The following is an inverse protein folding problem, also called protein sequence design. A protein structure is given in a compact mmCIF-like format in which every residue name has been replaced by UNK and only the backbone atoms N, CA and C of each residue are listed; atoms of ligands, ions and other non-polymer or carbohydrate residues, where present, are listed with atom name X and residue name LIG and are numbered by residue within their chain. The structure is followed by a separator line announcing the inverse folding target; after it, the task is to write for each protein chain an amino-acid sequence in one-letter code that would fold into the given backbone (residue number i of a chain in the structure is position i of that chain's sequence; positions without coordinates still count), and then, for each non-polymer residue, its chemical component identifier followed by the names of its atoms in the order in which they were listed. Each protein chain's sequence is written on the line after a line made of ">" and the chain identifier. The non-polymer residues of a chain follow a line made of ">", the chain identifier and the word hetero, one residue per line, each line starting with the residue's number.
data_IF_928049776382
#
_entry.id   IF_928049776382
#
_cell.length_a   1.000
_cell.length_b   1.000
_cell.length_c   1.000
_cell.angle_alpha   90.00
_cell.angle_beta   90.00
_cell.angle_gamma   90.00
#
_symmetry.space_group_name_H-M   'P 1'
#
loop_
_entity.id
_entity.type
_entity.pdbx_description
1 polymer ?
#
# COMPACT_ATOMS: atom_id res chain seq x y z
N UNK A 1 5.74 -36.39 0.10
CA UNK A 1 6.76 -36.73 1.47
C UNK A 1 7.07 -35.46 1.94
N UNK A 2 6.70 -34.81 3.43
CA UNK A 2 7.22 -33.10 3.34
C UNK A 2 8.05 -33.06 3.95
N UNK A 3 9.07 -32.32 3.60
CA UNK A 3 10.29 -31.15 3.85
C UNK A 3 11.10 -31.83 5.19
N UNK A 4 12.59 -31.97 5.06
CA UNK A 4 13.55 -31.78 5.92
C UNK A 4 13.50 -30.32 6.06
N UNK A 5 13.03 -30.08 7.40
CA UNK A 5 13.25 -28.92 8.24
C UNK A 5 14.83 -28.79 8.88
N UNK A 6 15.60 -28.22 8.65
CA UNK A 6 17.02 -27.99 9.16
C UNK A 6 16.89 -27.40 10.01
N UNK A 7 17.42 -27.52 11.76
CA UNK A 7 17.55 -26.70 13.04
C UNK A 7 18.51 -26.84 13.00
N UNK A 8 19.19 -25.49 13.01
CA UNK A 8 20.31 -25.33 13.33
C UNK A 8 20.87 -24.38 14.31
N UNK A 9 21.91 -24.41 15.45
CA UNK A 9 22.04 -23.16 16.28
C UNK A 9 22.61 -22.09 15.74
N UNK A 10 22.13 -20.99 16.32
CA UNK A 10 23.06 -19.65 15.82
C UNK A 10 23.43 -18.39 16.36
N UNK A 11 23.98 -17.90 16.71
CA UNK A 11 24.77 -16.93 17.92
C UNK A 11 24.36 -15.50 17.07
N UNK A 12 23.13 -15.14 17.56
CA UNK A 12 22.61 -14.23 16.84
C UNK A 12 22.98 -13.02 17.54
N UNK A 13 22.45 -13.02 19.26
CA UNK A 13 23.00 -11.29 19.79
C UNK A 13 23.59 -12.55 21.10
N UNK A 14 24.56 -13.58 20.90
CA UNK A 14 25.59 -14.05 22.13
C UNK A 14 25.46 -15.73 21.40
N UNK A 15 26.23 -16.54 22.01
CA UNK A 15 25.80 -17.80 21.94
C UNK A 15 25.04 -18.97 21.55
N UNK A 16 25.02 -19.58 20.95
CA UNK A 16 23.40 -20.31 20.61
C UNK A 16 22.57 -19.73 20.85
N UNK A 17 22.37 -18.67 20.87
CA UNK A 17 21.06 -17.84 22.01
C UNK A 17 20.13 -17.74 20.28
N UNK A 18 20.13 -18.54 19.67
CA UNK A 18 18.68 -18.65 19.03
C UNK A 18 19.09 -20.53 18.20
N UNK A 19 17.70 -20.41 17.44
CA UNK A 19 17.58 -22.19 16.29
C UNK A 19 17.45 -21.18 15.37
N UNK A 20 18.01 -21.09 14.37
CA UNK A 20 17.32 -20.88 13.07
C UNK A 20 16.74 -22.66 12.16
N UNK A 21 15.88 -22.59 12.14
CA UNK A 21 14.86 -23.84 11.63
C UNK A 21 14.56 -23.05 9.75
N UNK A 22 14.85 -24.12 8.76
CA UNK A 22 15.20 -23.77 7.73
C UNK A 22 14.28 -24.83 6.75
N UNK A 23 13.66 -24.02 6.38
CA UNK A 23 12.68 -24.96 4.56
C UNK A 23 13.52 -25.16 3.82
N UNK A 24 13.64 -26.22 3.15
CA UNK A 24 14.22 -26.07 1.83
C UNK A 24 13.38 -25.44 0.00
N UNK A 25 14.32 -24.93 -0.09
CA UNK A 25 14.00 -23.48 -1.03
C UNK A 25 13.49 -22.29 -0.89
N UNK A 26 13.61 -22.12 0.69
CA UNK A 26 12.89 -20.88 1.29
C UNK A 26 14.00 -19.76 1.11
N UNK A 27 13.80 -18.81 1.10
CA UNK A 27 14.70 -17.95 0.45
C UNK A 27 15.29 -16.50 1.41
N UNK A 28 13.98 -16.50 2.47
CA UNK A 28 13.26 -15.51 3.14
C UNK A 28 13.85 -15.68 4.55
N UNK A 29 13.90 -14.65 5.29
CA UNK A 29 14.14 -14.38 6.83
C UNK A 29 13.59 -13.36 7.64
N UNK A 30 12.72 -13.27 8.17
CA UNK A 30 12.33 -12.41 9.32
C UNK A 30 12.98 -11.92 10.48
N UNK A 31 13.52 -11.03 10.95
CA UNK A 31 13.74 -10.47 12.50
C UNK A 31 13.33 -9.67 12.87
N UNK A 32 12.69 -9.44 14.02
CA UNK A 32 11.95 -9.25 14.84
C UNK A 32 11.50 -8.94 16.10
N UNK A 33 11.44 -8.04 16.92
CA UNK A 33 10.37 -8.21 18.23
C UNK A 33 9.67 -9.21 18.23
N UNK A 34 9.28 -9.89 19.48
CA UNK A 34 8.02 -10.86 20.05
C UNK A 34 6.82 -10.12 19.97
N UNK A 35 6.60 -8.73 20.10
CA UNK A 35 5.35 -7.77 19.90
C UNK A 35 4.92 -7.79 18.76
N UNK A 36 5.97 -7.34 17.83
CA UNK A 36 5.79 -7.02 16.49
C UNK A 36 5.42 -7.93 15.41
N UNK A 37 5.39 -9.38 15.96
CA UNK A 37 5.38 -10.92 14.79
C UNK A 37 4.09 -11.18 15.05
N UNK A 38 3.36 -10.78 14.17
CA UNK A 38 1.55 -10.90 14.30
C UNK A 38 1.33 -12.51 13.75
N UNK A 39 2.39 -13.27 12.85
CA UNK A 39 2.21 -14.32 12.25
C UNK A 39 2.95 -14.73 11.52
N UNK A 40 4.68 -14.41 11.63
CA UNK A 40 5.83 -15.29 11.38
C UNK A 40 6.89 -14.39 11.84
N UNK A 41 7.57 -15.33 12.60
CA UNK A 41 9.04 -14.61 13.04
C UNK A 41 9.77 -15.62 13.23
N UNK A 42 10.80 -16.07 12.08
CA UNK A 42 11.84 -16.54 12.28
C UNK A 42 12.79 -16.60 13.21
N UNK A 43 13.24 -15.25 13.88
CA UNK A 43 14.21 -15.32 14.66
C UNK A 43 13.86 -14.23 15.86
N UNK A 44 13.63 -14.33 16.61
CA UNK A 44 13.05 -13.05 17.72
C UNK A 44 14.34 -12.37 18.50
N UNK A 45 14.24 -10.99 18.37
CA UNK A 45 15.16 -10.37 18.91
C UNK A 45 14.70 -8.79 19.57
N UNK A 46 15.14 -8.48 20.61
CA UNK A 46 14.82 -7.07 21.50
C UNK A 46 15.42 -6.05 20.18
N UNK A 47 14.70 -4.84 20.19
CA UNK A 47 14.71 -3.78 19.04
C UNK A 47 15.61 -3.38 18.89
N UNK A 48 16.85 -3.24 20.22
CA UNK A 48 17.87 -2.79 20.85
C UNK A 48 19.19 -3.51 20.60
N UNK A 49 19.05 -5.22 21.07
CA UNK A 49 19.66 -5.98 20.24
C UNK A 49 20.91 -5.72 19.13
N UNK A 50 22.38 -5.86 19.50
CA UNK A 50 23.26 -6.18 18.81
C UNK A 50 22.74 -7.27 18.22
N UNK A 51 23.01 -7.36 16.74
CA UNK A 51 22.57 -8.38 15.91
C UNK A 51 24.49 -9.18 15.26
N UNK A 52 24.80 -9.62 15.32
CA UNK A 52 26.04 -10.73 14.89
C UNK A 52 25.28 -11.14 13.57
N UNK A 53 25.38 -9.99 12.56
CA UNK A 53 25.29 -10.52 11.06
C UNK A 53 25.86 -11.45 10.59
N UNK A 54 26.88 -11.64 10.56
CA UNK A 54 27.95 -12.54 10.24
C UNK A 54 27.85 -14.42 10.11
N UNK A 55 26.66 -14.10 11.45
CA UNK A 55 26.44 -15.76 11.98
C UNK A 55 25.43 -16.37 10.61
N UNK A 56 24.75 -15.39 9.66
CA UNK A 56 24.20 -15.78 8.50
C UNK A 56 24.84 -16.00 7.21
N UNK A 57 26.14 -15.72 7.13
CA UNK A 57 26.65 -16.09 6.12
C UNK A 57 27.01 -17.41 5.61
N UNK A 58 27.33 -18.17 6.17
CA UNK A 58 27.86 -19.39 6.17
C UNK A 58 26.39 -20.25 5.26
N UNK A 59 25.54 -19.40 5.30
CA UNK A 59 24.06 -19.93 4.56
C UNK A 59 23.99 -19.88 3.22
N UNK A 60 23.59 -20.62 2.18
CA UNK A 60 23.25 -20.58 1.03
C UNK A 60 21.69 -21.50 0.50
N UNK A 61 20.96 -20.84 -0.92
CA UNK A 61 20.00 -21.42 -0.94
C UNK A 61 20.86 -22.50 -2.05
N UNK A 62 19.88 -23.82 -2.04
CA UNK A 62 20.31 -24.95 -2.70
C UNK A 62 21.10 -24.64 -4.08
N UNK A 63 20.61 -23.54 -5.05
CA UNK A 63 21.55 -23.24 -5.99
C UNK A 63 22.43 -22.21 -5.54
N UNK A 64 23.13 -22.36 -4.85
CA UNK A 64 24.43 -21.72 -4.28
C UNK A 64 24.44 -20.44 -3.98
N UNK A 65 23.76 -19.38 -4.52
CA UNK A 65 23.62 -18.09 -3.99
C UNK A 65 23.34 -17.95 -2.37
N UNK A 66 23.70 -16.66 -1.75
CA UNK A 66 23.60 -16.69 -0.58
C UNK A 66 22.33 -16.39 0.06
N UNK A 67 22.12 -17.00 1.16
CA UNK A 67 20.72 -17.08 2.00
C UNK A 67 21.27 -15.97 3.23
N UNK A 68 19.80 -14.96 3.94
CA UNK A 68 18.94 -15.38 3.27
C UNK A 68 19.02 -14.31 2.02
N UNK A 69 18.28 -14.30 0.65
CA UNK A 69 17.61 -13.60 -0.34
C UNK A 69 16.88 -12.50 -0.23
N UNK A 70 16.05 -12.57 0.71
CA UNK A 70 14.46 -11.91 1.15
C UNK A 70 14.71 -11.38 3.04
N UNK A 71 15.03 -10.18 3.23
CA UNK A 71 15.08 -10.00 4.49
C UNK A 71 14.20 -9.01 5.23
N UNK A 72 13.41 -9.88 6.11
CA UNK A 72 12.75 -8.75 6.66
C UNK A 72 13.35 -8.14 7.95
N UNK A 73 13.77 -7.03 8.17
CA UNK A 73 14.16 -6.70 9.89
C UNK A 73 13.18 -5.78 10.42
N UNK A 74 12.78 -5.74 11.78
CA UNK A 74 12.45 -4.78 12.56
C UNK A 74 13.66 -4.40 13.66
N UNK A 75 13.95 -3.18 14.11
CA UNK A 75 14.95 -3.27 15.46
C UNK A 75 16.05 -2.32 14.54
N UNK A 76 16.53 -1.68 15.47
CA UNK A 76 18.01 -0.39 15.62
C UNK A 76 19.28 -0.53 15.15
N UNK A 77 19.64 -2.21 15.08
CA UNK A 77 20.54 -2.72 14.27
C UNK A 77 21.11 -2.47 12.98
N UNK A 78 22.03 -1.26 12.61
CA UNK A 78 22.49 -0.57 11.47
C UNK A 78 23.22 -1.82 10.72
N UNK A 79 23.57 -2.99 11.86
CA UNK A 79 25.04 -3.43 10.63
C UNK A 79 24.68 -4.67 9.61
N UNK A 80 23.52 -4.46 9.29
CA UNK A 80 23.11 -5.66 7.99
C UNK A 80 23.32 -4.87 7.17
N UNK A 81 23.15 -3.07 7.09
CA UNK A 81 24.18 -2.74 5.29
C UNK A 81 25.43 -3.10 5.64
N UNK A 82 26.54 -2.91 6.57
CA UNK A 82 27.74 -3.08 6.35
C UNK A 82 28.40 -4.19 6.19
N UNK A 83 27.06 -5.84 6.69
CA UNK A 83 26.78 -7.13 6.29
C UNK A 83 26.65 -7.21 4.72
N UNK A 84 26.05 -6.01 4.27
CA UNK A 84 25.59 -6.18 2.68
C UNK A 84 26.53 -5.95 2.04
N UNK A 85 27.37 -5.32 2.39
CA UNK A 85 28.61 -5.04 1.63
C UNK A 85 29.45 -5.68 1.00
N UNK A 86 29.44 -7.15 1.39
CA UNK A 86 30.16 -8.32 1.46
C UNK A 86 28.99 -9.11 0.84
N UNK A 87 28.03 -8.72 0.11
CA UNK A 87 27.25 -10.02 -0.29
C UNK A 87 26.14 -9.16 -0.87
N UNK A 88 25.69 -9.71 -1.72
CA UNK A 88 24.03 -9.37 -2.32
C UNK A 88 23.28 -9.90 -1.59
N UNK A 89 22.10 -8.55 -1.41
CA UNK A 89 20.60 -9.12 -0.65
C UNK A 89 19.50 -8.45 -1.58
N UNK A 90 19.09 -9.58 -2.16
CA UNK A 90 17.82 -9.26 -3.42
C UNK A 90 16.79 -8.05 -2.84
N UNK A 91 15.99 -8.40 -1.31
CA UNK A 91 15.54 -7.40 -1.02
C UNK A 91 15.80 -7.53 0.73
N UNK A 92 15.45 -5.98 1.27
CA UNK A 92 15.75 -5.58 2.47
C UNK A 92 14.34 -4.87 2.75
N UNK A 93 13.54 -5.55 3.41
CA UNK A 93 12.67 -4.98 4.13
C UNK A 93 12.68 -4.51 5.77
N UNK A 94 13.24 -2.88 6.06
CA UNK A 94 13.46 -2.47 7.10
C UNK A 94 12.48 -1.52 7.46
N UNK A 95 12.16 -1.59 8.85
CA UNK A 95 11.64 -0.67 10.24
C UNK A 95 12.37 -0.41 11.17
N UNK A 96 13.02 0.57 10.88
CA UNK A 96 13.84 1.38 12.37
C UNK A 96 13.01 1.45 13.18
N UNK A 97 13.43 1.09 14.72
CA UNK A 97 12.73 1.51 16.07
C UNK A 97 13.52 2.08 16.50
N UNK A 98 14.23 3.18 16.06
CA UNK A 98 14.61 4.45 16.28
C UNK A 98 16.02 5.49 15.53
N UNK A 99 15.51 6.31 16.06
CA UNK A 99 16.31 7.58 14.88
C UNK A 99 17.62 7.21 15.05
N UNK A 100 17.88 7.37 13.71
CA UNK A 100 19.21 6.87 13.27
C UNK A 100 19.80 7.76 11.97
N UNK A 101 21.11 7.75 12.03
CA UNK A 101 22.00 8.11 10.78
C UNK A 101 23.36 7.36 10.34
N UNK A 102 22.65 6.54 8.99
CA UNK A 102 23.59 5.60 8.92
C UNK A 102 24.58 6.12 7.16
N UNK A 103 25.00 5.71 7.09
CA UNK A 103 25.55 5.48 5.56
C UNK A 103 25.27 3.95 4.45
N UNK A 104 24.51 3.56 4.11
CA UNK A 104 24.67 2.46 3.51
C UNK A 104 24.74 2.32 2.06
N UNK A 105 25.64 3.32 1.65
CA UNK A 105 26.45 3.50 0.26
C UNK A 105 26.72 2.57 -0.65
N UNK A 106 27.73 1.70 0.42
CA UNK A 106 28.29 0.57 0.12
C UNK A 106 28.03 -0.68 0.14
N UNK A 107 26.56 -0.74 0.55
CA UNK A 107 26.07 -1.96 0.68
C UNK A 107 25.37 -2.47 -0.60
N UNK A 108 25.17 -3.96 -1.12
CA UNK A 108 24.72 -4.58 -2.13
C UNK A 108 23.49 -5.27 -1.83
N UNK A 109 22.25 -4.32 -2.03
CA UNK A 109 20.79 -4.20 -2.13
C UNK A 109 20.35 -4.25 -3.37
N UNK A 110 19.49 -4.63 -3.78
CA UNK A 110 19.32 -4.80 -4.87
C UNK A 110 17.68 -3.97 -5.01
N UNK A 111 17.00 -4.33 -4.10
CA UNK A 111 15.59 -3.36 -3.57
C UNK A 111 15.22 -3.35 -1.87
N UNK A 112 15.58 -2.10 -1.67
CA UNK A 112 15.04 -1.26 -0.26
C UNK A 112 13.61 -0.92 0.03
N UNK A 113 13.44 -1.80 1.04
CA UNK A 113 12.05 -1.47 1.54
C UNK A 113 12.40 -0.58 2.87
N UNK A 114 11.64 0.36 3.27
CA UNK A 114 12.16 1.28 4.31
C UNK A 114 10.69 1.75 5.40
N UNK A 115 10.10 1.25 6.34
CA UNK A 115 8.50 1.85 6.86
C UNK A 115 8.95 2.42 8.06
N UNK A 116 9.03 3.46 8.53
CA UNK A 116 9.08 4.74 9.19
C UNK A 116 7.78 5.32 10.06
N UNK A 117 7.83 4.74 10.91
CA UNK A 117 6.68 4.53 12.31
C UNK A 117 6.57 6.41 12.51
N UNK A 118 5.69 7.09 13.12
CA UNK A 118 5.61 8.04 13.64
C UNK A 118 7.01 8.49 14.64
N UNK A 119 7.41 9.33 14.62
CA UNK A 119 8.52 9.97 15.30
C UNK A 119 9.65 9.35 15.49
N UNK A 120 10.06 8.71 13.90
CA UNK A 120 11.23 7.96 13.98
C UNK A 120 12.14 8.60 12.45
N UNK A 121 12.46 9.08 12.80
CA UNK A 121 13.93 10.04 12.26
C UNK A 121 14.93 9.46 11.79
N UNK A 122 15.15 9.12 10.10
CA UNK A 122 15.91 8.43 9.27
C UNK A 122 16.58 8.91 8.40
N UNK A 123 18.27 9.34 8.86
CA UNK A 123 18.85 10.13 7.78
C UNK A 123 19.75 8.94 7.06
N UNK A 124 19.72 8.77 5.51
CA UNK A 124 20.72 7.73 5.22
C UNK A 124 21.24 8.18 3.83
N UNK A 125 22.65 7.52 3.65
CA UNK A 125 23.04 7.66 2.17
C UNK A 125 22.85 6.22 1.30
N UNK A 126 22.08 6.55 0.72
CA UNK A 126 20.98 5.24 -0.05
C UNK A 126 21.98 4.54 -0.93
N UNK A 127 22.01 3.52 -0.91
CA UNK A 127 22.97 2.20 -1.80
C UNK A 127 22.18 2.78 -3.14
N UNK A 128 22.92 2.31 -4.24
CA UNK A 128 23.04 2.61 -5.55
C UNK A 128 21.60 1.05 -5.80
N UNK A 129 20.60 0.89 -4.77
CA UNK A 129 19.41 0.08 -5.34
C UNK A 129 18.91 0.65 -6.60
N UNK A 130 18.42 -0.68 -7.09
CA UNK A 130 17.18 -0.25 -8.35
C UNK A 130 15.88 -0.12 -8.03
N UNK A 131 15.64 -0.72 -6.50
CA UNK A 131 14.35 -0.08 -6.43
C UNK A 131 14.05 0.48 -4.86
N UNK A 132 13.52 1.56 -4.59
CA UNK A 132 13.71 1.93 -2.93
C UNK A 132 12.16 2.22 -2.83
N UNK A 133 11.57 1.65 -1.79
CA UNK A 133 9.98 1.69 -1.22
C UNK A 133 10.01 2.19 -0.08
N UNK A 134 9.42 3.57 0.50
CA UNK A 134 9.36 3.83 1.42
C UNK A 134 8.00 4.00 1.85
N UNK A 135 7.75 3.33 3.29
CA UNK A 135 5.77 3.91 3.58
C UNK A 135 6.11 4.24 4.97
N UNK A 136 4.86 5.29 5.64
CA UNK A 136 4.73 5.61 6.95
C UNK A 136 4.92 7.22 6.85
N UNK A 137 5.53 7.81 8.22
CA UNK A 137 5.82 8.97 8.20
C UNK A 137 7.08 9.51 7.38
N UNK A 138 6.81 9.76 5.95
CA UNK A 138 7.80 10.37 5.11
C UNK A 138 8.11 11.75 5.55
N UNK A 139 8.07 12.53 5.89
CA UNK A 139 8.31 14.22 6.77
C UNK A 139 9.31 13.58 7.54
N UNK A 140 9.70 12.57 8.22
CA UNK A 140 10.69 11.98 9.35
C UNK A 140 12.18 11.40 8.18
N UNK A 141 11.97 11.31 6.66
CA UNK A 141 12.67 10.56 6.18
C UNK A 141 13.88 11.53 5.47
N UNK A 142 14.99 11.43 5.42
CA UNK A 142 16.40 12.39 4.62
C UNK A 142 17.08 11.26 3.57
N UNK A 143 17.49 11.21 2.71
CA UNK A 143 18.13 11.00 1.95
C UNK A 143 19.29 12.11 1.60
N UNK A 144 20.73 11.77 1.73
CA UNK A 144 21.72 12.46 1.82
C UNK A 144 22.19 12.87 0.11
N UNK A 145 22.13 11.85 -0.74
CA UNK A 145 23.21 11.87 -2.12
C UNK A 145 20.95 11.54 -3.00
N UNK A 146 20.33 11.83 -2.24
CA UNK A 146 19.42 11.57 -3.17
C UNK A 146 18.81 12.04 -4.27
N UNK A 147 19.39 13.39 -4.98
CA UNK A 147 19.66 13.92 -6.16
C UNK A 147 20.83 13.01 -6.75
N UNK A 148 21.49 12.05 -6.99
CA UNK A 148 22.16 11.07 -8.07
C UNK A 148 21.29 9.77 -7.85
N UNK A 149 20.22 9.65 -6.81
CA UNK A 149 19.46 8.32 -6.97
C UNK A 149 18.40 8.44 -8.62
N UNK A 150 19.30 7.25 -9.19
CA UNK A 150 18.39 6.54 -10.57
C UNK A 150 17.41 5.86 -10.59
N UNK A 151 17.56 4.52 -9.28
CA UNK A 151 16.83 3.88 -9.34
C UNK A 151 15.00 3.68 -9.19
N UNK A 152 14.17 3.06 -9.37
CA UNK A 152 12.83 2.93 -9.47
C UNK A 152 12.07 3.86 -7.80
N UNK A 153 11.33 4.88 -7.56
CA UNK A 153 10.84 4.91 -6.06
C UNK A 153 9.32 4.80 -6.12
N UNK A 154 9.00 4.21 -4.98
CA UNK A 154 7.79 3.71 -4.50
C UNK A 154 7.37 4.75 -2.98
N UNK A 155 6.46 5.29 -3.01
CA UNK A 155 6.35 5.80 -1.93
C UNK A 155 4.90 5.67 -1.49
N UNK A 156 4.59 5.54 0.06
CA UNK A 156 3.41 4.78 0.23
C UNK A 156 3.05 5.74 2.05
N UNK A 157 2.94 6.83 1.72
CA UNK A 157 2.92 7.67 3.38
C UNK A 157 1.67 7.72 4.24
N UNK A 158 1.65 7.72 5.36
CA UNK A 158 0.71 7.06 5.88
C UNK A 158 0.04 8.33 5.80
N UNK A 159 -1.68 7.89 4.63
CA UNK A 159 -2.37 8.96 4.82
C UNK A 159 -3.61 9.05 6.61
N UNK A 160 -4.32 10.57 6.26
CA UNK A 160 -5.62 10.07 7.24
C UNK A 160 -6.92 9.94 6.54
N UNK A 161 -8.06 9.09 7.20
CA UNK A 161 -9.17 9.00 6.62
C UNK A 161 -9.85 9.91 5.80
N UNK A 162 -9.68 11.15 5.99
CA UNK A 162 -10.28 12.60 5.46
C UNK A 162 -9.41 13.36 5.99
N UNK A 163 -9.13 14.43 4.84
CA UNK A 163 -8.81 15.98 4.87
C UNK A 163 -8.31 16.34 3.79
N UNK A 164 -7.87 17.15 3.55
CA UNK A 164 -7.21 18.16 2.22
C UNK A 164 -6.10 17.18 2.07
N UNK A 165 -6.09 17.40 0.03
CA UNK A 165 -4.50 16.42 -0.63
C UNK A 165 -3.36 17.16 0.07
N UNK A 166 -2.57 15.74 0.44
CA UNK A 166 -1.14 15.40 1.19
C UNK A 166 -0.24 15.85 0.55
N UNK A 167 0.31 17.11 0.36
CA UNK A 167 1.67 17.15 -0.28
C UNK A 167 2.60 16.09 0.09
N UNK A 168 3.59 15.55 -1.01
CA UNK A 168 4.63 14.38 -1.24
C UNK A 168 5.67 15.03 -0.67
N UNK A 169 6.35 14.95 0.87
CA UNK A 169 7.79 15.12 0.95
C UNK A 169 8.75 14.78 0.95
N UNK A 170 9.76 15.81 0.62
CA UNK A 170 11.05 14.67 0.06
C UNK A 170 11.68 14.84 -1.58
N UNK A 171 10.11 14.56 -2.48
CA UNK A 171 10.90 14.60 -3.77
C UNK A 171 11.45 15.67 -4.47
N UNK A 172 11.42 16.96 -4.02
CA UNK A 172 11.99 18.09 -4.36
C UNK A 172 13.77 17.66 -4.23
N UNK A 173 14.10 16.42 -3.85
CA UNK A 173 15.70 15.69 -3.77
C UNK A 173 16.00 15.76 -4.47
N UNK A 174 15.24 14.57 -5.21
CA UNK A 174 15.36 12.86 -6.30
C UNK A 174 15.42 14.16 -7.34
N UNK A 175 16.60 14.70 -7.65
CA UNK A 175 16.41 15.23 -8.93
C UNK A 175 16.65 14.00 -10.36
N UNK A 176 17.06 12.93 -10.33
CA UNK A 176 17.62 11.97 -11.20
C UNK A 176 16.40 11.19 -11.67
N UNK A 177 15.55 11.44 -10.67
CA UNK A 177 14.78 10.44 -10.36
C UNK A 177 13.56 10.36 -11.80
N UNK A 178 13.54 8.99 -12.35
CA UNK A 178 12.71 9.15 -13.74
C UNK A 178 11.68 8.33 -13.87
N UNK A 179 11.13 7.06 -12.06
CA UNK A 179 10.39 6.40 -12.27
C UNK A 179 9.66 6.44 -10.52
N UNK A 180 8.72 7.09 -10.77
CA UNK A 180 8.00 6.86 -9.42
C UNK A 180 6.54 6.43 -9.54
N UNK A 181 6.31 5.94 -8.26
CA UNK A 181 5.18 4.96 -7.84
C UNK A 181 4.56 5.73 -6.58
N UNK A 182 3.43 6.09 -6.73
CA UNK A 182 2.28 6.87 -5.62
C UNK A 182 1.40 5.53 -5.16
N UNK A 183 1.36 5.20 -3.89
CA UNK A 183 1.10 4.25 -3.52
C UNK A 183 -0.37 5.10 -2.08
N UNK A 184 -1.56 4.83 -2.59
CA UNK A 184 -2.64 5.28 -1.24
C UNK A 184 -3.35 4.02 -1.66
N UNK A 185 -4.32 4.39 -0.47
CA UNK A 185 -5.66 3.16 -0.05
C UNK A 185 -6.73 4.33 -1.34
N UNK A 186 -7.82 3.88 -1.81
CA UNK A 186 -8.85 4.28 -1.98
C UNK A 186 -9.53 4.87 -1.04
N UNK A 187 -10.47 5.80 -1.39
CA UNK A 187 -10.89 6.59 -0.48
C UNK A 187 -9.93 7.05 0.53
N UNK A 188 -9.35 7.44 1.04
CA UNK A 188 -8.35 7.64 1.98
C UNK A 188 -8.31 9.38 1.67
N UNK A 189 -7.83 10.33 2.12
CA UNK A 189 -7.00 11.62 1.97
C UNK A 189 -5.89 11.40 1.34
N UNK A 190 -6.90 11.82 0.11
CA UNK A 190 -5.63 11.70 -1.23
C UNK A 190 -4.47 12.34 -1.44
N UNK A 191 -3.56 11.94 -1.69
CA UNK A 191 -2.39 12.33 -2.52
C UNK A 191 -1.95 13.63 -2.92
N UNK A 192 -1.32 14.90 -2.89
CA UNK A 192 -1.50 15.48 -4.44
C UNK A 192 -0.34 15.15 -5.63
N UNK A 193 -1.39 14.73 -6.60
CA UNK A 193 -0.50 15.15 -7.80
C UNK A 193 0.59 16.11 -8.36
N UNK A 194 0.33 17.03 -8.08
CA UNK A 194 1.22 18.26 -7.79
C UNK A 194 2.38 18.26 -7.38
N UNK A 195 2.44 17.10 -6.19
CA UNK A 195 4.03 17.07 -6.03
C UNK A 195 5.18 16.30 -6.53
N UNK A 196 4.88 15.44 -8.03
CA UNK A 196 5.55 14.57 -8.70
C UNK A 196 5.91 15.78 -9.96
N UNK A 197 5.71 16.95 -9.83
CA UNK A 197 6.28 18.13 -10.67
C UNK A 197 7.25 18.52 -10.10
N UNK A 198 8.00 18.32 -8.75
CA UNK A 198 9.30 18.20 -8.20
C UNK A 198 10.26 17.77 -9.05
N UNK A 199 9.68 16.58 -9.89
CA UNK A 199 10.73 15.70 -10.22
C UNK A 199 11.24 15.75 -11.99
N UNK A 200 12.30 16.52 -11.76
CA UNK A 200 12.85 17.46 -13.47
C UNK A 200 12.57 16.39 -14.26
N UNK A 201 12.95 15.51 -14.31
CA UNK A 201 13.30 14.50 -14.86
C UNK A 201 12.17 12.80 -15.34
N UNK A 202 11.25 13.09 -14.25
CA UNK A 202 10.26 12.07 -14.22
C UNK A 202 9.90 11.72 -15.45
N UNK A 203 10.01 10.52 -16.12
CA UNK A 203 9.09 9.93 -17.58
C UNK A 203 8.29 8.81 -16.87
N UNK A 204 8.10 7.70 -15.86
CA UNK A 204 7.23 6.91 -15.71
C UNK A 204 6.88 7.11 -14.24
N UNK A 205 5.32 7.65 -14.26
CA UNK A 205 4.29 7.36 -13.16
C UNK A 205 3.54 6.39 -13.33
N UNK A 206 3.70 5.84 -11.51
CA UNK A 206 2.62 4.85 -11.59
C UNK A 206 1.27 5.22 -10.22
N UNK A 207 0.51 5.57 -10.25
CA UNK A 207 -0.72 6.35 -9.29
C UNK A 207 -1.73 5.14 -8.75
N UNK A 208 -1.50 5.04 -7.43
CA UNK A 208 -3.12 4.24 -6.53
C UNK A 208 -3.73 4.66 -5.59
N UNK A 209 -4.92 4.04 -6.14
CA UNK A 209 -5.50 4.80 -4.81
C UNK A 209 -6.36 6.26 -5.04
N UNK A 210 -6.61 7.08 -3.72
CA UNK A 210 -6.80 8.34 -3.81
C UNK A 210 -5.83 9.26 -4.12
N UNK A 211 -6.18 9.69 -5.07
CA UNK A 211 -5.34 11.24 -5.72
C UNK A 211 -5.76 12.14 -6.20
N UNK A 212 -5.28 13.52 -5.80
CA UNK A 212 -6.13 14.67 -6.25
C UNK A 212 -5.22 15.59 -6.75
N UNK A 213 -5.76 16.60 -7.75
CA UNK A 213 -5.49 17.35 -8.14
C UNK A 213 -4.70 16.80 -9.93
N UNK A 214 -5.23 16.25 -10.52
CA UNK A 214 -4.64 15.51 -11.52
C UNK A 214 -4.20 16.07 -12.46
N UNK A 215 -5.17 17.22 -13.13
CA UNK A 215 -5.10 18.14 -14.18
C UNK A 215 -3.41 18.94 -14.25
N UNK A 216 -3.05 18.80 -13.02
CA UNK A 216 -1.45 20.01 -12.68
C UNK A 216 -0.23 18.31 -13.15
N UNK A 217 -1.37 17.11 -13.69
CA UNK A 217 -0.12 16.68 -14.35
C UNK A 217 -0.02 16.71 -15.73
N UNK A 218 -0.93 17.53 -16.47
CA UNK A 218 -0.55 18.18 -17.98
C UNK A 218 0.75 18.83 -18.10
N UNK A 219 0.96 18.98 -16.76
CA UNK A 219 2.74 19.88 -17.20
C UNK A 219 3.98 19.32 -16.96
N UNK A 220 3.63 17.77 -17.16
CA UNK A 220 4.88 16.76 -17.42
C UNK A 220 4.57 16.18 -18.83
N UNK A 221 5.43 17.19 -19.27
CA UNK A 221 5.58 17.05 -20.89
C UNK A 221 6.53 16.34 -21.58
N UNK A 222 7.27 15.52 -20.53
CA UNK A 222 8.33 14.55 -20.52
C UNK A 222 7.76 12.77 -19.55
N UNK A 223 6.84 12.99 -19.60
CA UNK A 223 5.98 11.50 -19.20
C UNK A 223 5.91 10.36 -20.36
N UNK A 224 6.08 9.38 -20.27
CA UNK A 224 6.57 8.74 -21.37
C UNK A 224 5.08 7.15 -20.66
N UNK A 225 5.64 7.12 -19.69
CA UNK A 225 4.88 6.28 -19.30
C UNK A 225 3.26 6.59 -17.95
N UNK A 226 2.23 6.17 -17.94
CA UNK A 226 1.42 6.39 -16.97
C UNK A 226 0.47 5.07 -16.36
N UNK A 227 0.38 4.91 -15.15
CA UNK A 227 -0.38 3.62 -14.94
C UNK A 227 -1.05 4.16 -13.83
N UNK A 228 -2.18 4.39 -13.57
CA UNK A 228 -3.51 4.46 -12.83
C UNK A 228 -4.26 2.75 -12.27
N UNK A 229 -4.23 2.92 -11.05
CA UNK A 229 -4.52 1.86 -10.45
C UNK A 229 -5.78 1.66 -9.19
N UNK A 230 -6.89 1.44 -9.31
CA UNK A 230 -7.89 1.61 -7.41
C UNK A 230 -8.09 3.49 -8.08
N UNK A 231 -8.84 3.59 -8.73
CA UNK A 231 -8.16 5.28 -8.73
C UNK A 231 -9.81 5.68 -8.89
N UNK A 232 -10.70 5.76 -8.10
CA UNK A 232 -12.07 5.81 -7.78
C UNK A 232 -12.89 7.58 -8.55
N UNK A 233 -11.78 8.24 -8.37
CA UNK A 233 -12.02 9.83 -9.33
C UNK A 233 -10.78 9.60 -10.31
N UNK A 234 -11.18 10.08 -11.39
CA UNK A 234 -10.22 10.57 -12.52
C UNK A 234 -10.94 11.66 -13.04
N UNK A 235 -11.80 12.75 -12.94
CA UNK A 235 -12.71 13.18 -13.12
C UNK A 235 -11.60 14.60 -14.05
N UNK A 236 -10.62 15.05 -13.24
CA UNK A 236 -9.18 16.00 -13.78
C UNK A 236 -8.55 15.54 -14.12
N UNK A 237 -8.35 14.00 -14.81
CA UNK A 237 -7.30 13.63 -15.37
C UNK A 237 -7.23 14.16 -17.07
N UNK A 238 -5.77 14.44 -17.25
CA UNK A 238 -5.68 15.23 -18.19
C UNK A 238 -5.58 14.70 -19.50
N UNK A 239 -6.28 15.36 -20.72
CA UNK A 239 -6.33 13.86 -21.87
C UNK A 239 -4.79 13.79 -22.43
N UNK A 240 -4.81 12.83 -22.96
CA UNK A 240 -3.77 12.19 -23.37
C UNK A 240 -2.65 13.08 -23.96
N UNK A 241 -3.25 13.60 -25.02
CA UNK A 241 -2.47 14.49 -26.01
C UNK A 241 -1.38 15.39 -25.33
N UNK A 242 -1.68 15.54 -23.78
CA UNK A 242 -1.44 16.89 -22.81
C UNK A 242 0.31 16.16 -22.89
N UNK A 243 0.51 14.49 -23.11
CA UNK A 243 1.81 13.94 -22.94
C UNK A 243 2.51 13.55 -24.10
N UNK A 244 2.96 14.59 -25.19
CA UNK A 244 3.21 14.57 -26.37
C UNK A 244 4.25 12.99 -26.37
N UNK A 245 5.03 12.59 -25.77
CA UNK A 245 5.94 11.43 -25.06
C UNK A 245 5.15 10.04 -24.43
N UNK A 246 4.11 10.15 -24.64
CA UNK A 246 3.72 9.35 -23.75
C UNK A 246 3.18 7.94 -24.83
N UNK A 247 3.90 7.03 -24.54
CA UNK A 247 3.96 5.39 -25.36
C UNK A 247 3.28 4.09 -24.90
N UNK A 248 2.75 4.56 -23.21
CA UNK A 248 2.03 3.48 -22.62
C UNK A 248 0.82 4.13 -21.74
N UNK A 249 -0.22 4.09 -21.37
CA UNK A 249 -1.06 4.37 -20.64
C UNK A 249 -1.64 2.51 -19.98
N UNK A 250 -1.96 2.62 -18.55
CA UNK A 250 -2.62 1.51 -18.21
C UNK A 250 -3.62 2.31 -17.21
N UNK A 251 -4.28 2.04 -17.22
CA UNK A 251 -5.72 1.93 -16.37
C UNK A 251 -6.19 0.74 -15.71
N UNK A 252 -6.48 0.27 -14.53
CA UNK A 252 -7.04 -0.85 -14.23
C UNK A 252 -7.78 -0.43 -12.60
N UNK A 253 -8.59 -0.66 -12.24
CA UNK A 253 -9.91 -0.77 -11.58
C UNK A 253 -9.87 0.56 -11.29
N UNK A 254 -9.90 1.60 -12.21
CA UNK A 254 -10.55 2.77 -12.03
C UNK A 254 -12.08 3.18 -12.35
N UNK A 255 -12.42 4.47 -11.83
CA UNK A 255 -13.61 5.15 -12.11
C UNK A 255 -14.23 4.44 -13.88
N UNK A 256 -15.46 4.46 -13.84
CA UNK A 256 -16.10 3.74 -14.94
C UNK A 256 -16.14 4.87 -15.97
N UNK A 257 -16.63 6.07 -15.43
CA UNK A 257 -17.16 7.13 -16.67
C UNK A 257 -15.06 7.63 -17.38
N UNK A 258 -14.39 7.56 -16.52
CA UNK A 258 -13.41 7.91 -17.34
C UNK A 258 -12.78 6.98 -17.89
N UNK A 259 -12.80 5.53 -17.59
CA UNK A 259 -12.23 4.92 -18.06
C UNK A 259 -12.78 4.43 -19.64
N UNK A 260 -14.12 4.94 -19.28
CA UNK A 260 -14.75 4.37 -20.42
C UNK A 260 -14.49 5.91 -21.65
N UNK A 261 -14.46 6.97 -21.34
CA UNK A 261 -13.43 8.42 -21.90
C UNK A 261 -12.79 8.02 -22.84
N UNK A 262 -11.71 7.66 -21.97
CA UNK A 262 -10.59 6.40 -22.29
C UNK A 262 -10.24 5.52 -23.38
N UNK A 263 -10.97 4.67 -23.24
CA UNK A 263 -11.08 3.81 -24.39
C UNK A 263 -11.93 4.70 -25.66
N UNK A 264 -12.70 5.91 -25.70
CA UNK A 264 -13.10 5.64 -26.63
C UNK A 264 -12.24 6.75 -27.44
N UNK A 265 -11.39 7.44 -26.29
CA UNK A 265 -10.34 8.21 -27.25
C UNK A 265 -9.51 7.47 -28.03
N UNK A 266 -9.32 6.51 -27.24
CA UNK A 266 -8.07 5.44 -27.73
C UNK A 266 -8.67 4.85 -29.47
N UNK A 267 -9.62 4.60 -29.05
CA UNK A 267 -10.14 4.20 -30.77
C UNK A 267 -10.50 5.18 -31.33
N UNK A 268 -10.32 6.44 -30.78
CA UNK A 268 -10.50 7.44 -32.17
C UNK A 268 -9.22 7.71 -32.49
N UNK A 269 -8.25 8.23 -31.54
CA UNK A 269 -6.81 8.50 -32.01
C UNK A 269 -6.27 7.68 -32.78
N UNK A 270 -6.81 5.47 -32.56
CA UNK A 270 -6.00 4.86 -33.43
C UNK A 270 -6.70 4.80 -34.91
N UNK A 271 -8.12 4.76 -35.02
CA UNK A 271 -7.85 5.01 -36.18
C UNK A 271 -7.74 6.47 -36.86
N UNK A 272 -6.92 7.58 -36.33
CA UNK A 272 -6.07 8.80 -36.89
C UNK A 272 -4.96 8.50 -37.07
N UNK A 273 -4.43 7.74 -36.44
CA UNK A 273 -2.59 7.71 -36.45
C UNK A 273 -2.44 6.21 -36.64
N UNK A 274 -3.20 5.05 -36.87
CA UNK A 274 -2.66 3.72 -37.34
C UNK A 274 -2.34 3.41 -36.19
N UNK A 275 -2.03 1.76 -36.44
CA UNK A 275 -1.73 1.45 -34.89
C UNK A 275 -0.34 0.89 -34.82
N UNK A 276 0.89 1.39 -35.24
CA UNK A 276 2.22 1.39 -35.49
C UNK A 276 2.31 2.80 -34.60
N UNK A 277 1.79 3.66 -34.98
CA UNK A 277 1.85 5.31 -33.75
C UNK A 277 0.90 5.41 -33.02
N UNK A 278 -0.10 4.68 -32.93
CA UNK A 278 -1.03 5.01 -31.67
C UNK A 278 -0.19 4.47 -29.77
N UNK A 279 -0.32 4.92 -29.08
CA UNK A 279 0.10 5.00 -27.90
C UNK A 279 -1.01 3.44 -27.56
N UNK A 280 0.17 2.65 -26.55
CA UNK A 280 -0.66 1.51 -26.30
C UNK A 280 -1.44 1.93 -24.72
N UNK A 281 -2.45 1.83 -24.91
CA UNK A 281 -3.59 2.06 -23.97
C UNK A 281 -4.36 0.81 -23.41
N UNK A 282 -4.64 0.44 -22.55
CA UNK A 282 -5.14 -1.01 -21.57
C UNK A 282 -5.98 -0.19 -20.66
N UNK A 283 -7.20 -0.15 -20.68
CA UNK A 283 -8.11 0.65 -19.71
C UNK A 283 -9.23 -0.75 -19.30
N UNK A 284 -8.84 -1.39 -17.93
CA UNK A 284 -9.98 -2.86 -17.69
C UNK A 284 -9.98 -2.26 -16.16
N UNK A 285 -11.20 -3.24 -16.19
CA UNK A 285 -12.30 -3.54 -14.82
C UNK A 285 -12.49 -1.90 -14.40
N UNK A 286 -13.71 -1.56 -15.17
CA UNK A 286 -13.90 -0.49 -14.56
C UNK A 286 -14.98 -0.47 -13.57
N UNK A 287 -15.11 0.32 -12.78
CA UNK A 287 -15.60 0.46 -11.35
C UNK A 287 -16.72 1.67 -11.62
N UNK A 288 -17.85 1.07 -10.80
CA UNK A 288 -18.43 2.39 -10.54
C UNK A 288 -18.46 2.84 -8.50
N UNK A 289 -18.51 3.97 -8.36
CA UNK A 289 -18.24 4.12 -7.33
C UNK A 289 -18.60 3.34 -5.63
N UNK A 290 -19.98 2.95 -6.24
CA UNK A 290 -19.81 2.20 -5.01
C UNK A 290 -19.50 0.53 -4.89
N UNK A 291 -18.87 0.17 -5.69
CA UNK A 291 -18.19 -0.54 -5.98
C UNK A 291 -16.37 -0.41 -4.89
N UNK A 292 -16.22 0.60 -4.83
CA UNK A 292 -14.97 1.19 -4.04
C UNK A 292 -15.50 1.26 -2.73
N UNK A 293 -16.34 2.11 -2.68
CA UNK A 293 -17.07 2.49 -1.27
C UNK A 293 -17.31 0.80 -0.43
N UNK A 294 -17.79 -0.35 -1.56
CA UNK A 294 -18.03 -1.29 -0.81
C UNK A 294 -16.52 -2.02 -0.64
N UNK A 295 -15.35 -2.00 -1.25
CA UNK A 295 -14.52 -2.64 -1.39
C UNK A 295 -13.72 -2.13 -0.16
N UNK A 296 -13.60 -0.82 -0.16
CA UNK A 296 -12.65 -0.39 0.64
C UNK A 296 -12.85 0.89 1.79
N UNK A 297 -14.27 1.44 1.61
CA UNK A 297 -14.78 2.82 2.50
C UNK A 297 -15.66 1.65 3.60
N UNK A 298 -15.37 0.14 3.47
CA UNK A 298 -16.88 -0.10 4.81
C UNK A 298 -15.63 -0.28 6.20
N UNK A 299 -16.50 0.10 6.88
CA UNK A 299 -15.77 0.72 8.57
C UNK A 299 -15.10 -0.57 9.49
N UNK A 300 -15.09 -1.93 8.52
CA UNK A 300 -14.97 -3.03 9.23
C UNK A 300 -13.22 -3.77 8.88
N UNK A 301 -12.41 -2.87 8.04
CA UNK A 301 -10.98 -2.69 7.55
C UNK A 301 -10.26 -3.25 9.28
N UNK A 302 -10.72 -2.45 10.97
CA UNK A 302 -9.82 -2.86 11.54
C UNK A 302 -10.62 -3.97 12.87
N UNK A 303 -11.46 -4.37 11.88
CA UNK A 303 -12.06 -6.02 12.72
C UNK A 303 -11.55 -7.08 12.87
N UNK A 304 -11.70 -8.14 13.45
CA UNK A 304 -11.36 -9.42 13.24
C UNK A 304 -11.75 -10.00 11.95
N UNK A 305 -10.40 -10.66 10.99
CA UNK A 305 -10.66 -11.19 9.82
C UNK A 305 -12.21 -11.76 9.13
N UNK A 306 -12.46 -12.83 10.62
CA UNK A 306 -13.91 -13.66 10.86
C UNK A 306 -14.46 -12.67 10.54
N UNK A 307 -15.26 -11.50 11.76
CA UNK A 307 -16.24 -10.85 12.32
C UNK A 307 -16.15 -9.81 10.42
N UNK A 308 -14.85 -9.21 9.88
CA UNK A 308 -14.61 -8.34 9.35
C UNK A 308 -15.50 -8.92 7.63
N UNK A 309 -15.22 -10.68 7.59
CA UNK A 309 -16.05 -10.72 6.34
C UNK A 309 -17.28 -11.37 6.46
N UNK A 310 -17.91 -11.52 7.59
CA UNK A 310 -19.30 -11.38 7.67
C UNK A 310 -20.01 -10.48 7.84
N UNK A 311 -19.34 -9.34 8.06
CA UNK A 311 -20.31 -8.05 8.18
C UNK A 311 -20.38 -7.51 6.63
N UNK A 312 -19.21 -7.35 6.12
CA UNK A 312 -19.37 -6.95 4.65
C UNK A 312 -20.27 -7.75 3.60
N UNK A 313 -20.07 -9.38 4.17
CA UNK A 313 -21.40 -10.41 3.66
C UNK A 313 -22.83 -9.20 3.80
N UNK A 314 -23.01 -9.27 5.08
CA UNK A 314 -23.91 -8.73 5.56
C UNK A 314 -24.84 -7.69 4.93
N UNK A 315 -23.48 -6.70 5.04
CA UNK A 315 -23.69 -5.38 4.18
C UNK A 315 -24.25 -5.19 2.90
N UNK A 316 -23.32 -6.42 2.04
CA UNK A 316 -23.64 -6.36 0.26
C UNK A 316 -25.26 -7.01 0.03
N UNK A 317 -25.51 -7.88 1.56
CA UNK A 317 -27.26 -8.29 1.47
C UNK A 317 -28.31 -7.50 1.55
N UNK A 318 -27.60 -6.52 2.48
CA UNK A 318 -28.79 -5.47 2.94
C UNK A 318 -28.52 -4.32 1.97
N UNK A 319 -27.58 -3.98 1.31
CA UNK A 319 -27.51 -3.01 0.19
C UNK A 319 -28.29 -3.65 -1.23
N UNK A 320 -28.28 -4.91 -1.37
CA UNK A 320 -29.02 -5.46 -2.33
C UNK A 320 -30.68 -5.31 -1.98
N UNK A 321 -30.84 -5.76 -0.87
CA UNK A 321 -32.16 -5.52 -0.33
C UNK A 321 -32.94 -4.31 -0.49
N UNK A 322 -32.53 -3.43 0.15
CA UNK A 322 -32.25 -2.10 -0.13
C UNK A 322 -32.67 -1.35 -1.68
N UNK A 323 -31.71 -1.66 -2.68
CA UNK A 323 -31.83 -1.40 -3.83
C UNK A 323 -32.88 -2.08 -4.50
N UNK A 324 -33.90 -3.11 -3.96
CA UNK A 324 -35.14 -3.51 -4.38
C UNK A 324 -36.13 -3.15 -3.95
N UNK A 325 -36.41 -2.60 -2.69
CA UNK A 325 -37.28 -2.27 -2.04
C UNK A 325 -37.85 -1.04 -3.08
N UNK A 326 -39.55 -0.64 -2.37
CA UNK A 326 -40.37 0.38 -2.83
C UNK A 326 -40.61 0.64 -2.04
N UNK A 327 -40.63 0.75 -0.93
CA UNK A 327 -40.84 1.09 0.59
C UNK A 327 -40.18 1.35 1.61
N UNK A 328 -39.96 2.50 2.07
CA UNK A 328 -40.06 2.96 3.51
C UNK A 328 -39.69 1.30 4.16
N UNK A 329 -40.60 0.77 4.60
CA UNK A 329 -40.71 -0.40 5.61
C UNK A 329 -39.84 -1.45 4.91
N UNK A 330 -39.39 -1.40 3.84
CA UNK A 330 -38.75 -2.88 3.16
C UNK A 330 -37.09 -2.25 3.14
N UNK A 331 -36.75 -0.83 3.69
CA UNK A 331 -35.15 -0.29 3.96
C UNK A 331 -35.09 -0.76 5.18
N UNK A 332 -35.94 -0.31 5.62
CA UNK A 332 -36.36 -0.41 7.67
C UNK A 332 -35.70 -1.89 7.78
N UNK A 333 -36.70 -2.46 7.58
CA UNK A 333 -35.96 -4.14 7.64
C UNK A 333 -35.39 -4.58 7.19
N UNK A 334 -34.50 -4.50 5.81
CA UNK A 334 -32.96 -4.30 5.45
C UNK A 334 -32.40 -4.19 6.31
N UNK A 335 -32.42 -3.02 7.20
CA UNK A 335 -31.54 -2.57 8.30
C UNK A 335 -31.40 -2.99 9.25
N UNK A 336 -32.58 -3.36 9.60
CA UNK A 336 -32.94 -4.79 10.76
C UNK A 336 -32.09 -5.87 10.76
N UNK A 337 -32.38 -6.55 9.70
CA UNK A 337 -32.05 -7.64 9.43
C UNK A 337 -30.09 -7.67 9.54
N UNK A 338 -29.80 -6.06 9.18
CA UNK A 338 -28.35 -5.88 8.79
C UNK A 338 -27.62 -6.19 10.64
N UNK A 339 -28.46 -5.54 11.35
CA UNK A 339 -28.16 -4.96 12.45
C UNK A 339 -28.43 -6.52 13.51
N UNK A 340 -28.99 -6.95 13.23
CA UNK A 340 -29.30 -8.59 13.79
C UNK A 340 -28.00 -9.34 13.66
N UNK A 341 -27.33 -9.41 12.30
CA UNK A 341 -26.26 -9.97 11.89
C UNK A 341 -25.07 -9.21 12.45
N UNK A 342 -25.09 -8.64 12.45
CA UNK A 342 -23.70 -7.64 13.64
C UNK A 342 -23.61 -7.81 15.06
N UNK A 343 -24.62 -8.06 15.50
CA UNK A 343 -25.42 -8.69 16.90
C UNK A 343 -25.03 -9.72 17.45
N UNK A 344 -24.70 -10.73 16.34
CA UNK A 344 -24.33 -12.18 16.73
C UNK A 344 -23.19 -12.45 16.45
N UNK A 345 -22.31 -11.55 16.26
CA UNK A 345 -21.03 -11.55 15.88
C UNK A 345 -20.08 -11.52 17.53
N UNK A 346 -19.66 -12.28 17.54
CA UNK A 346 -18.99 -12.13 19.00
C UNK A 346 -17.89 -11.20 19.49
N UNK A 347 -17.66 -11.11 20.34
CA UNK A 347 -16.50 -9.89 21.04
C UNK A 347 -16.16 -8.28 20.35
N UNK A 348 -17.50 -7.57 19.97
CA UNK A 348 -17.55 -6.60 19.28
C UNK A 348 -17.17 -5.56 20.77
N UNK A 349 -16.42 -4.59 20.31
CA UNK A 349 -16.38 -3.64 21.97
C UNK A 349 -17.39 -2.48 21.26
N UNK A 350 -17.01 -1.42 22.30
CA UNK A 350 -17.49 0.01 21.51
C UNK A 350 -17.30 0.79 20.37
N UNK A 351 -15.89 0.50 19.85
CA UNK A 351 -15.26 0.85 18.68
C UNK A 351 -16.11 0.14 16.85
N UNK A 352 -15.73 -1.03 17.57
CA UNK A 352 -16.69 -1.89 16.35
C UNK A 352 -18.11 -1.91 16.20
N UNK A 353 -18.54 -1.24 17.40
CA UNK A 353 -20.39 -0.74 17.60
C UNK A 353 -20.38 0.73 16.72
N UNK A 354 -19.38 1.62 17.00
CA UNK A 354 -19.56 3.42 16.41
C UNK A 354 -19.47 2.63 14.50
N UNK A 355 -18.64 1.89 14.34
CA UNK A 355 -18.04 1.15 12.89
C UNK A 355 -19.59 0.56 12.25
N UNK A 356 -20.20 -0.22 13.18
CA UNK A 356 -21.40 -0.84 12.78
C UNK A 356 -22.19 0.42 12.31
N UNK A 357 -22.75 1.35 13.16
CA UNK A 357 -23.21 2.60 12.78
C UNK A 357 -22.95 3.68 11.76
N UNK A 358 -21.87 3.42 11.69
CA UNK A 358 -21.07 4.28 10.69
C UNK A 358 -21.68 3.33 9.13
N UNK A 359 -21.87 1.82 9.07
CA UNK A 359 -22.31 1.39 8.36
C UNK A 359 -23.58 1.62 8.09
N UNK A 360 -24.62 1.54 8.95
CA UNK A 360 -25.61 1.73 9.06
C UNK A 360 -26.08 3.31 8.10
N UNK A 361 -25.19 4.30 8.68
CA UNK A 361 -25.41 5.34 7.80
C UNK A 361 -25.15 5.65 6.41
N UNK A 362 -24.52 4.34 6.03
CA UNK A 362 -23.57 4.46 4.88
C UNK A 362 -24.77 3.78 4.01
N UNK A 363 -25.77 2.82 4.75
CA UNK A 363 -27.12 2.17 4.11
C UNK A 363 -27.99 2.97 3.41
N UNK A 364 -28.01 3.50 4.20
CA UNK A 364 -29.65 4.46 4.67
C UNK A 364 -29.37 5.81 4.00
N UNK A 365 -28.04 6.54 3.70
CA UNK A 365 -27.51 7.44 2.81
C UNK A 365 -27.85 7.06 1.43
N UNK A 366 -29.07 7.78 1.60
CA UNK A 366 -29.90 8.74 0.19
C UNK A 366 -31.35 7.73 0.38
N UNK A 367 -31.78 7.19 1.08
CA UNK A 367 -32.71 6.62 1.34
C UNK A 367 -33.54 7.87 2.04
N UNK A 368 -35.01 7.45 2.23
CA UNK A 368 -36.71 7.46 2.68
C UNK A 368 -36.37 7.84 4.01
N UNK A 369 -35.63 6.57 4.56
CA UNK A 369 -35.52 6.53 6.12
C UNK A 369 -34.24 7.19 6.83
N UNK A 370 -33.65 8.09 6.36
CA UNK A 370 -32.21 8.11 6.80
C UNK A 370 -32.51 9.21 7.98
N UNK A 371 -33.82 10.08 8.08
CA UNK A 371 -34.04 10.81 9.37
C UNK A 371 -34.77 9.84 10.56
N UNK A 372 -34.66 8.52 10.47
CA UNK A 372 -34.60 7.43 11.59
C UNK A 372 -34.36 6.61 11.96
N UNK A 373 -32.37 7.19 11.13
CA UNK A 373 -32.04 6.11 11.20
C UNK A 373 -31.18 5.51 12.64
N UNK A 374 -31.37 6.83 13.55
CA UNK A 374 -30.78 6.82 14.87
C UNK A 374 -31.94 5.84 15.71
N UNK A 375 -32.91 5.95 15.54
CA UNK A 375 -34.34 4.96 16.13
C UNK A 375 -34.38 3.73 15.71
N UNK A 376 -33.88 3.55 14.11
CA UNK A 376 -33.44 2.19 13.57
C UNK A 376 -32.78 1.24 14.32
N UNK A 377 -31.40 2.48 14.03
CA UNK A 377 -30.16 1.49 15.01
C UNK A 377 -30.76 1.03 16.63
N UNK A 378 -31.11 2.05 17.47
CA UNK A 378 -31.13 1.29 18.52
C UNK A 378 -32.34 0.55 19.05
N UNK A 379 -33.24 0.10 17.66
CA UNK A 379 -34.12 -0.53 17.88
C UNK A 379 -33.75 -2.37 17.75
N UNK A 380 -32.41 -2.33 17.19
CA UNK A 380 -31.98 -3.64 16.73
C UNK A 380 -30.80 -4.17 18.00
N UNK A 381 -30.12 -2.61 17.58
CA UNK A 381 -28.61 -2.89 18.99
C UNK A 381 -29.33 -3.01 20.39
N UNK A 382 -29.68 -3.99 21.14
CA UNK A 382 -29.89 -4.71 22.48
C UNK A 382 -28.70 -3.56 23.30
N UNK A 383 -28.60 -2.48 23.42
CA UNK A 383 -27.42 -2.12 24.47
C UNK A 383 -28.18 -1.64 25.64
#
# INVERSE_FOLDING_TARGET
>A
MFEHETRQPLSLTGPDSHTLIREAGLGSLTIAPAEQCKHRCDLRVNADDPINWDCLTPFTVPAGSPWPRWLNYVGSDTGVFAWAEQRVIESLSWTPTRSCEIDASAANIQRLSIHLSKGIALRIRLPAATYLHLSGDLSQFTAINAAEYSGSLALAPDTDRQGPPQVIPLLDNFLSLRDLTLFNEPLRQPLDAASALKLPQLSRLSLYGAIANLGELAKLTGLESLQLRFMNDLSELPAPESWPKLTNLLAWNVDEVAGKALRAWHRRHLKAVGEQACISLSATQLRKPDWFVTEYGLPFADWTPKNAKAATKAYRIAQAAIAKAKQAAEIEQALIVFGQVLNKLPGLETCERDDAYSAFCMLAAHTEVNDDIEDIFGSVCDF
#
